data_IF_060323055600
#
_entry.id   IF_060323055600
#
_cell.length_a   1.000
_cell.length_b   1.000
_cell.length_c   1.000
_cell.angle_alpha   90.00
_cell.angle_beta   90.00
_cell.angle_gamma   90.00
#
_symmetry.space_group_name_H-M   'P 1'
#
loop_
_entity.id
_entity.type
_entity.pdbx_description
1 polymer ?
#
# COMPACT_ATOMS: atom_id res chain seq x y z
N UNK A 1 117.91 -44.59 10.25
CA UNK A 1 118.10 -43.82 8.75
C UNK A 1 117.39 -42.48 9.55
N UNK A 2 117.85 -40.92 9.72
CA UNK A 2 118.10 -39.96 8.90
C UNK A 2 117.27 -39.05 8.96
N UNK A 3 116.78 -37.97 9.84
CA UNK A 3 117.17 -36.67 8.95
C UNK A 3 115.60 -36.41 8.14
N UNK A 4 114.67 -35.50 8.29
CA UNK A 4 115.39 -34.14 8.03
C UNK A 4 113.86 -33.15 8.59
N UNK A 5 114.63 -31.89 8.92
CA UNK A 5 113.61 -30.88 9.41
C UNK A 5 112.73 -30.16 7.90
N UNK A 6 111.69 -29.51 8.57
CA UNK A 6 111.55 -27.93 7.46
C UNK A 6 109.75 -27.66 7.89
N UNK A 7 109.66 -26.66 8.69
CA UNK A 7 109.67 -25.14 8.93
C UNK A 7 108.62 -24.59 7.62
N UNK A 8 108.09 -23.42 7.70
CA UNK A 8 107.68 -22.12 7.17
C UNK A 8 105.99 -22.42 8.02
N UNK A 9 105.51 -20.76 8.26
CA UNK A 9 104.93 -20.04 8.83
C UNK A 9 103.70 -19.54 8.17
N UNK A 10 103.04 -19.09 8.92
CA UNK A 10 101.72 -18.14 8.80
C UNK A 10 100.09 -18.44 8.29
N UNK A 11 99.35 -18.41 8.85
CA UNK A 11 98.65 -17.28 9.01
C UNK A 11 97.29 -16.93 10.18
N UNK A 12 97.29 -15.99 10.60
CA UNK A 12 96.64 -15.15 11.35
C UNK A 12 94.76 -15.42 11.44
N UNK A 13 93.90 -15.67 11.29
CA UNK A 13 92.91 -15.15 11.19
C UNK A 13 91.54 -15.04 12.86
N UNK A 14 91.79 -14.24 13.21
CA UNK A 14 90.85 -13.33 14.28
C UNK A 14 89.66 -13.57 13.39
N UNK A 15 88.73 -14.88 14.21
CA UNK A 15 87.27 -15.24 14.40
C UNK A 15 86.85 -13.91 15.33
N UNK A 16 86.29 -12.98 14.57
CA UNK A 16 85.53 -12.06 15.40
C UNK A 16 84.00 -12.06 15.13
N UNK A 17 83.55 -12.34 17.01
CA UNK A 17 82.82 -13.41 17.09
C UNK A 17 81.04 -11.77 16.22
N UNK A 18 80.99 -12.54 15.11
CA UNK A 18 79.53 -12.15 14.64
C UNK A 18 78.54 -11.88 15.25
N UNK A 19 78.33 -10.33 15.73
CA UNK A 19 76.83 -10.03 16.44
C UNK A 19 75.53 -9.95 15.43
N UNK A 20 74.88 -10.82 15.51
CA UNK A 20 73.81 -11.03 14.36
C UNK A 20 72.98 -9.72 15.04
N UNK A 21 72.80 -8.77 14.22
CA UNK A 21 71.94 -7.60 14.61
C UNK A 21 70.29 -8.45 14.75
N UNK A 22 69.48 -8.12 15.73
CA UNK A 22 67.86 -8.48 15.83
C UNK A 22 67.42 -7.42 14.99
N UNK A 23 67.02 -7.58 13.79
CA UNK A 23 65.75 -6.46 13.67
C UNK A 23 65.11 -7.23 12.43
N UNK A 24 63.92 -7.50 13.78
CA UNK A 24 62.63 -8.71 13.78
C UNK A 24 61.55 -8.25 14.78
N UNK A 25 61.27 -6.68 14.71
CA UNK A 25 60.06 -6.75 15.31
C UNK A 25 59.37 -5.09 15.12
N UNK A 26 59.87 -4.84 13.62
CA UNK A 26 58.58 -3.93 13.40
C UNK A 26 57.94 -4.51 12.36
N UNK A 27 58.11 -5.54 11.23
CA UNK A 27 57.41 -5.95 10.43
C UNK A 27 56.00 -6.69 10.72
N UNK A 28 56.37 -7.69 12.18
CA UNK A 28 55.14 -8.04 12.72
C UNK A 28 53.90 -7.06 13.29
N UNK A 29 54.80 -6.26 13.98
CA UNK A 29 54.11 -5.09 14.51
C UNK A 29 53.06 -4.37 13.27
N UNK A 30 53.43 -3.88 12.27
CA UNK A 30 52.70 -3.07 11.22
C UNK A 30 51.50 -4.16 10.95
N UNK A 31 52.03 -5.48 10.58
CA UNK A 31 50.79 -6.02 9.88
C UNK A 31 49.46 -6.77 11.05
N UNK A 32 49.89 -6.77 12.23
CA UNK A 32 48.96 -6.68 13.76
C UNK A 32 48.34 -5.73 13.39
N UNK A 33 48.46 -4.26 13.02
CA UNK A 33 48.08 -2.71 13.02
C UNK A 33 46.64 -2.79 12.10
N UNK A 34 47.52 -3.70 11.21
CA UNK A 34 46.66 -3.23 9.64
C UNK A 34 45.28 -4.38 9.54
N UNK A 35 46.04 -5.93 10.44
CA UNK A 35 44.76 -6.68 10.55
C UNK A 35 43.74 -6.63 11.30
N UNK A 36 43.59 -5.99 12.72
CA UNK A 36 43.15 -5.10 14.01
C UNK A 36 42.01 -3.81 13.06
N UNK A 37 42.69 -3.09 12.29
CA UNK A 37 41.87 -2.06 11.36
C UNK A 37 40.94 -2.70 10.49
N UNK A 38 41.39 -3.48 9.98
CA UNK A 38 40.38 -4.73 8.87
C UNK A 38 39.49 -5.64 9.87
N UNK A 39 39.80 -5.89 11.23
CA UNK A 39 38.52 -6.33 11.80
C UNK A 39 37.65 -5.26 12.14
N UNK A 40 38.07 -4.44 12.96
CA UNK A 40 37.01 -3.65 13.53
C UNK A 40 36.34 -2.53 12.34
N UNK A 41 37.08 -2.33 11.06
CA UNK A 41 35.93 -2.40 9.62
C UNK A 41 34.89 -3.38 9.62
N UNK A 42 35.32 -4.72 9.43
CA UNK A 42 34.54 -5.37 9.41
C UNK A 42 33.22 -5.65 10.38
N UNK A 43 33.79 -5.34 11.98
CA UNK A 43 32.64 -5.86 12.80
C UNK A 43 31.91 -4.25 12.46
N UNK A 44 32.31 -3.24 12.15
CA UNK A 44 31.32 -1.86 11.44
C UNK A 44 30.14 -2.42 11.18
N UNK A 45 30.93 -2.74 9.51
CA UNK A 45 30.03 -3.05 8.64
C UNK A 45 29.15 -4.51 9.06
N UNK A 46 29.71 -5.55 10.02
CA UNK A 46 28.84 -6.09 10.53
C UNK A 46 27.29 -5.80 11.05
N UNK A 47 27.14 -5.02 12.31
CA UNK A 47 26.98 -3.77 12.86
C UNK A 47 25.75 -3.04 11.85
N UNK A 48 25.92 -2.60 10.84
CA UNK A 48 25.57 -2.00 10.09
C UNK A 48 24.50 -3.01 9.55
N UNK A 49 24.75 -4.27 8.70
CA UNK A 49 24.13 -4.97 7.52
C UNK A 49 23.01 -5.52 9.08
N UNK A 50 23.64 -5.48 10.17
CA UNK A 50 22.71 -5.99 11.09
C UNK A 50 21.16 -5.40 11.49
N UNK A 51 21.83 -3.93 12.12
CA UNK A 51 20.52 -3.30 12.06
C UNK A 51 19.75 -3.37 10.83
N UNK A 52 20.48 -2.71 9.32
CA UNK A 52 19.56 -2.85 7.76
C UNK A 52 18.43 -4.13 8.33
N UNK A 53 19.20 -5.29 8.52
CA UNK A 53 18.11 -6.39 8.58
C UNK A 53 17.34 -6.14 9.57
N UNK A 54 17.35 -5.99 10.77
CA UNK A 54 16.39 -5.44 11.44
C UNK A 54 14.73 -4.85 11.11
N UNK A 55 15.78 -3.32 10.24
CA UNK A 55 14.81 -2.90 9.84
C UNK A 55 13.98 -3.51 8.40
N UNK A 56 14.19 -4.29 7.78
CA UNK A 56 14.05 -4.71 6.99
C UNK A 56 12.64 -6.04 7.45
N UNK A 57 13.10 -6.78 8.37
CA UNK A 57 12.03 -7.63 9.04
C UNK A 57 11.13 -7.21 9.66
N UNK A 58 11.41 -5.86 10.57
CA UNK A 58 10.27 -4.71 11.20
C UNK A 58 9.05 -4.33 9.81
N UNK A 59 9.81 -4.37 8.28
CA UNK A 59 8.99 -3.75 7.27
C UNK A 59 8.04 -4.88 6.78
N UNK A 60 8.70 -6.05 6.76
CA UNK A 60 8.09 -7.17 6.42
C UNK A 60 7.07 -7.55 7.21
N UNK A 61 7.42 -7.63 8.21
CA UNK A 61 6.05 -8.06 9.37
C UNK A 61 4.42 -7.10 9.33
N UNK A 62 5.28 -5.67 8.99
CA UNK A 62 4.25 -4.85 8.67
C UNK A 62 3.44 -4.91 7.84
N UNK A 63 4.30 -5.06 6.91
CA UNK A 63 3.20 -5.36 5.26
C UNK A 63 2.65 -6.70 5.60
N UNK A 64 3.03 -7.88 6.19
CA UNK A 64 2.93 -8.65 5.76
C UNK A 64 1.30 -9.06 6.87
N UNK A 65 1.35 -7.69 7.86
CA UNK A 65 0.39 -7.70 8.50
C UNK A 65 -0.80 -7.49 7.74
N UNK A 66 -0.69 -6.25 7.32
CA UNK A 66 -1.32 -4.99 6.15
C UNK A 66 -2.32 -6.66 5.15
N UNK A 67 -1.55 -6.78 4.77
CA UNK A 67 -1.38 -8.21 4.04
C UNK A 67 -2.83 -9.31 4.55
N UNK A 68 -2.48 -9.39 5.50
CA UNK A 68 -3.65 -10.62 6.50
C UNK A 68 -4.38 -9.78 6.32
N UNK A 69 -4.54 -8.19 6.63
CA UNK A 69 -6.15 -7.34 7.07
C UNK A 69 -6.82 -7.41 5.82
N UNK A 70 -5.78 -7.02 4.58
CA UNK A 70 -6.56 -7.05 3.49
C UNK A 70 -7.34 -8.32 3.09
N UNK A 71 -6.77 -9.49 3.19
CA UNK A 71 -7.59 -10.54 2.90
C UNK A 71 -8.73 -11.24 3.48
N UNK A 72 -8.81 -10.40 4.92
CA UNK A 72 -9.20 -10.75 6.00
C UNK A 72 -10.59 -9.88 5.43
N UNK A 73 -10.22 -8.89 5.18
CA UNK A 73 -11.46 -7.61 4.37
C UNK A 73 -11.92 -7.91 3.05
N UNK A 74 -11.34 -8.95 2.38
CA UNK A 74 -11.74 -9.43 1.06
C UNK A 74 -12.34 -10.32 1.41
N UNK A 75 -12.32 -11.25 2.25
CA UNK A 75 -12.85 -12.68 2.44
C UNK A 75 -14.68 -12.28 2.91
N UNK A 76 -14.34 -10.99 3.97
CA UNK A 76 -15.56 -11.12 4.45
C UNK A 76 -16.85 -10.11 3.34
N UNK A 77 -16.40 -9.56 2.50
CA UNK A 77 -16.73 -8.95 1.42
C UNK A 77 -17.41 -9.89 0.45
N UNK A 78 -16.52 -11.10 -0.09
CA UNK A 78 -16.85 -11.85 -0.59
C UNK A 78 -18.10 -13.00 -0.11
N UNK A 79 -17.80 -13.02 0.73
CA UNK A 79 -18.75 -13.62 2.13
C UNK A 79 -20.03 -13.09 2.18
N UNK A 80 -19.99 -12.04 1.84
CA UNK A 80 -21.10 -10.98 1.94
C UNK A 80 -22.02 -10.79 3.40
N UNK A 81 -20.63 -10.62 4.36
CA UNK A 81 -20.57 -11.12 6.05
C UNK A 81 -20.29 -9.89 6.42
N UNK A 82 -20.33 -8.70 5.38
CA UNK A 82 -19.89 -7.47 5.98
C UNK A 82 -20.86 -6.50 5.79
N UNK A 83 -21.71 -6.61 5.11
CA UNK A 83 -23.05 -5.93 4.90
C UNK A 83 -24.08 -6.94 4.07
N UNK A 84 -25.35 -7.21 4.51
CA UNK A 84 -25.97 -8.28 3.57
C UNK A 84 -26.87 -6.73 2.38
N UNK A 85 -27.42 -7.47 1.58
CA UNK A 85 -28.00 -6.47 0.84
C UNK A 85 -29.06 -5.69 1.43
N UNK A 86 -29.46 -4.71 0.97
CA UNK A 86 -30.45 -3.81 1.67
C UNK A 86 -31.80 -4.66 1.38
N UNK A 87 -32.57 -4.24 2.62
CA UNK A 87 -33.92 -5.13 1.74
C UNK A 87 -34.53 -3.96 0.76
N UNK A 88 -35.23 -4.66 -0.42
CA UNK A 88 -35.86 -3.45 -1.25
C UNK A 88 -36.64 -2.57 -0.49
N UNK A 89 -36.93 -1.63 -1.41
CA UNK A 89 -38.00 -0.46 -0.87
C UNK A 89 -39.17 -1.13 -1.08
N UNK A 90 -40.54 -0.51 -0.56
CA UNK A 90 -41.62 -0.19 -1.10
C UNK A 90 -42.10 -0.80 -2.12
N UNK A 91 -41.68 -1.94 -3.29
CA UNK A 91 -41.66 -1.39 -4.33
C UNK A 91 -41.38 -0.81 -5.18
N UNK A 92 -41.16 0.10 -4.83
CA UNK A 92 -40.48 1.62 -5.36
C UNK A 92 -39.08 1.43 -6.63
N UNK A 93 -38.06 0.68 -5.76
CA UNK A 93 -36.92 0.33 -6.38
C UNK A 93 -36.50 0.78 -7.90
N UNK A 94 -37.48 0.02 -8.89
CA UNK A 94 -37.39 0.07 -9.99
C UNK A 94 -38.17 1.40 -10.97
N UNK A 95 -38.52 2.12 -10.03
CA UNK A 95 -39.73 3.32 -10.15
C UNK A 95 -38.44 4.42 -11.26
N UNK A 96 -38.68 5.36 -12.32
CA UNK A 96 -37.92 5.99 -13.04
C UNK A 96 -36.94 6.94 -12.08
N UNK A 97 -37.89 7.46 -11.30
CA UNK A 97 -37.24 8.32 -10.49
C UNK A 97 -35.75 7.28 -9.74
N UNK A 98 -36.39 6.52 -9.06
CA UNK A 98 -35.28 5.84 -7.85
C UNK A 98 -34.56 5.10 -9.34
N UNK A 99 -34.35 4.68 -10.15
CA UNK A 99 -33.51 4.68 -11.49
C UNK A 99 -32.21 5.54 -11.72
N UNK A 100 -33.11 7.05 -11.62
CA UNK A 100 -31.64 7.85 -12.16
C UNK A 100 -31.23 8.08 -10.83
N UNK A 101 -31.28 7.84 -9.48
CA UNK A 101 -30.40 7.68 -8.70
C UNK A 101 -29.91 6.20 -7.93
N UNK A 102 -29.53 5.40 -9.04
CA UNK A 102 -28.88 4.16 -9.22
C UNK A 102 -29.88 2.77 -8.31
N UNK A 103 -31.23 3.52 -8.38
CA UNK A 103 -32.35 2.21 -7.92
C UNK A 103 -31.50 1.38 -6.40
N UNK A 104 -31.53 2.53 -4.96
CA UNK A 104 -30.72 2.54 -3.89
C UNK A 104 -31.87 1.53 -3.19
N UNK A 105 -31.53 0.44 -2.78
CA UNK A 105 -32.03 -0.09 -1.44
C UNK A 105 -31.52 0.41 -0.04
N UNK A 106 -30.68 1.06 0.39
CA UNK A 106 -30.45 1.54 1.59
C UNK A 106 -30.42 3.14 1.40
N UNK A 107 -30.53 3.70 2.19
CA UNK A 107 -29.78 5.01 2.61
C UNK A 107 -28.28 5.22 2.46
N UNK A 108 -27.42 4.07 2.90
CA UNK A 108 -26.29 4.93 2.43
C UNK A 108 -25.74 4.59 0.73
N UNK A 109 -26.58 3.35 -0.01
CA UNK A 109 -26.27 3.40 -1.30
C UNK A 109 -26.72 4.96 -1.82
N UNK A 110 -27.85 5.42 -1.38
CA UNK A 110 -28.54 6.72 -1.85
C UNK A 110 -27.33 7.22 -1.79
N UNK A 111 -26.95 7.96 -0.43
CA UNK A 111 -25.44 8.56 -0.45
C UNK A 111 -24.44 8.28 -1.42
N UNK A 112 -24.24 6.99 -1.97
CA UNK A 112 -22.77 6.99 -1.99
C UNK A 112 -23.15 7.08 -3.94
N UNK A 113 -24.55 6.71 -4.47
CA UNK A 113 -24.59 6.78 -5.36
C UNK A 113 -25.14 8.24 -5.80
N UNK A 114 -25.12 9.48 -5.33
CA UNK A 114 -25.27 10.90 -5.29
C UNK A 114 -24.22 11.20 -5.62
N UNK A 115 -23.39 10.67 -4.29
CA UNK A 115 -21.93 11.27 -4.86
C UNK A 115 -21.16 10.80 -5.90
N UNK A 116 -20.98 9.68 -6.46
CA UNK A 116 -20.53 9.63 -7.75
C UNK A 116 -21.28 10.02 -8.89
N UNK A 117 -22.57 10.38 -8.74
CA UNK A 117 -23.73 10.96 -10.09
C UNK A 117 -23.21 12.14 -9.91
N UNK A 118 -23.04 13.50 -8.84
CA UNK A 118 -22.43 14.81 -8.63
C UNK A 118 -20.68 15.07 -9.34
N UNK A 119 -19.92 13.80 -9.39
CA UNK A 119 -19.16 13.77 -9.90
C UNK A 119 -19.17 13.62 -11.66
N UNK A 120 -19.41 12.87 -12.00
CA UNK A 120 -19.95 12.65 -13.32
C UNK A 120 -20.97 13.75 -14.25
N UNK A 121 -22.02 13.77 -13.36
CA UNK A 121 -23.24 15.05 -14.19
C UNK A 121 -22.68 16.90 -13.54
N UNK A 122 -21.76 16.59 -13.02
CA UNK A 122 -21.63 18.06 -13.00
C UNK A 122 -20.94 18.97 -14.60
N UNK A 123 -21.59 19.90 -14.42
CA UNK A 123 -21.54 21.09 -15.48
C UNK A 123 -19.97 21.30 -16.38
N UNK A 124 -19.20 21.29 -15.15
CA UNK A 124 -18.03 21.01 -16.53
C UNK A 124 -17.18 20.24 -16.71
N UNK A 125 -17.65 19.02 -15.95
CA UNK A 125 -17.02 17.57 -16.52
C UNK A 125 -18.20 16.84 -17.57
N UNK A 126 -19.48 17.16 -17.23
CA UNK A 126 -20.26 16.06 -18.27
C UNK A 126 -20.16 16.64 -19.77
N UNK A 127 -20.64 15.16 -20.77
CA UNK A 127 -20.24 14.74 -21.67
C UNK A 127 -21.69 16.20 -22.66
N UNK A 128 -22.55 16.24 -22.01
CA UNK A 128 -23.80 16.74 -22.41
C UNK A 128 -23.65 18.16 -22.76
N UNK A 129 -24.26 19.15 -23.76
CA UNK A 129 -24.08 20.20 -23.59
C UNK A 129 -24.22 21.23 -22.50
N UNK A 130 -23.93 22.13 -22.35
CA UNK A 130 -23.88 22.61 -20.87
C UNK A 130 -25.30 23.32 -20.20
N UNK A 131 -25.85 23.08 -21.25
CA UNK A 131 -27.80 23.94 -20.84
C UNK A 131 -28.26 22.91 -20.53
N UNK A 132 -27.88 21.61 -21.31
CA UNK A 132 -28.55 20.12 -20.67
C UNK A 132 -27.84 19.57 -19.49
N UNK A 133 -26.59 19.35 -19.29
CA UNK A 133 -25.86 19.47 -17.92
C UNK A 133 -26.33 20.24 -16.71
N UNK A 134 -26.41 21.70 -17.08
CA UNK A 134 -26.83 22.18 -15.81
C UNK A 134 -28.37 21.51 -15.27
N UNK A 135 -29.18 21.22 -16.51
CA UNK A 135 -30.78 21.08 -16.00
C UNK A 135 -30.89 19.73 -15.90
N UNK A 136 -29.91 18.43 -16.12
CA UNK A 136 -29.82 17.15 -15.31
C UNK A 136 -29.13 17.58 -14.14
N UNK A 137 -28.40 18.28 -14.06
CA UNK A 137 -28.02 18.45 -12.27
C UNK A 137 -28.09 18.80 -11.51
N UNK A 138 -28.98 20.33 -12.22
CA UNK A 138 -30.32 20.74 -10.87
C UNK A 138 -31.36 19.89 -10.81
N UNK A 139 -31.79 18.75 -11.61
CA UNK A 139 -32.59 17.85 -11.66
C UNK A 139 -32.09 16.72 -10.50
N UNK A 140 -31.44 16.05 -10.74
CA UNK A 140 -30.25 15.01 -10.00
C UNK A 140 -30.20 15.91 -8.72
N UNK A 141 -29.66 16.97 -8.01
CA UNK A 141 -30.04 17.65 -6.79
C UNK A 141 -31.43 17.69 -6.00
N UNK A 142 -32.20 18.25 -7.16
CA UNK A 142 -34.13 18.31 -6.40
C UNK A 142 -34.16 16.98 -5.88
N UNK A 143 -34.20 16.07 -7.02
CA UNK A 143 -34.45 14.71 -7.08
C UNK A 143 -33.99 14.10 -5.76
N UNK A 144 -32.53 14.34 -5.26
CA UNK A 144 -32.33 13.71 -4.21
C UNK A 144 -32.73 13.95 -2.61
N UNK A 145 -32.36 16.01 -3.10
CA UNK A 145 -33.52 15.83 -1.81
C UNK A 145 -34.68 15.71 -1.49
N UNK A 146 -35.87 15.70 -2.55
CA UNK A 146 -36.98 15.21 -2.37
C UNK A 146 -36.91 13.58 -1.88
N UNK A 147 -36.36 12.91 -2.11
CA UNK A 147 -35.93 11.27 -1.64
C UNK A 147 -35.55 10.98 -0.77
N UNK A 148 -34.48 12.24 -0.27
CA UNK A 148 -34.04 11.98 1.13
C UNK A 148 -35.36 12.46 2.40
N UNK A 149 -35.76 13.63 1.83
CA UNK A 149 -37.02 13.71 2.71
C UNK A 149 -37.92 13.18 2.99
N UNK A 150 -38.67 12.51 1.81
CA UNK A 150 -39.36 11.31 2.27
C UNK A 150 -38.78 9.83 2.34
N UNK A 151 -37.57 9.99 2.82
CA UNK A 151 -36.85 8.65 2.47
C UNK A 151 -37.95 7.30 3.49
N UNK A 152 -38.39 7.87 4.43
CA UNK A 152 -39.18 7.00 5.49
C UNK A 152 -40.47 6.16 5.10
N UNK A 153 -40.99 6.66 4.09
CA UNK A 153 -42.43 6.73 3.41
C UNK A 153 -42.01 5.51 2.26
N UNK A 154 -40.25 5.39 1.77
CA UNK A 154 -40.13 4.54 0.48
C UNK A 154 -39.26 3.26 1.77
N UNK A 155 -39.09 3.00 2.32
CA UNK A 155 -38.93 2.04 3.17
C UNK A 155 -39.24 0.82 3.12
N UNK A 156 -38.72 -0.58 3.36
CA UNK A 156 -39.59 -1.91 3.11
C UNK A 156 -41.38 -2.13 3.80
N UNK A 157 -41.28 -0.98 5.34
CA UNK A 157 -42.07 -1.84 5.87
C UNK A 157 -43.11 -0.61 6.00
N UNK A 158 -43.09 0.39 5.07
CA UNK A 158 -43.53 2.09 5.33
C UNK A 158 -44.76 1.27 3.83
N UNK A 159 -46.28 1.32 4.48
CA UNK A 159 -47.71 1.29 3.36
C UNK A 159 -47.68 1.86 1.94
N UNK A 160 -47.99 0.91 1.24
CA UNK A 160 -48.00 1.79 -0.12
C UNK A 160 -49.40 0.70 -0.54
N UNK A 161 -50.32 1.77 -1.50
CA UNK A 161 -51.35 1.89 -2.17
C UNK A 161 -50.85 1.47 -3.75
N UNK A 162 -51.63 0.11 -4.05
CA UNK A 162 -50.98 -0.51 -5.58
C UNK A 162 -51.21 0.75 -6.79
N UNK A 163 -52.19 1.69 -6.18
CA UNK A 163 -52.69 3.05 -7.13
C UNK A 163 -51.41 3.65 -7.12
N UNK A 164 -50.86 3.90 -5.95
CA UNK A 164 -49.50 4.97 -5.66
C UNK A 164 -48.56 4.53 -6.32
N UNK A 165 -48.23 2.79 -6.47
CA UNK A 165 -47.21 2.17 -6.55
C UNK A 165 -47.05 2.26 -8.32
N UNK A 166 -48.12 2.17 -8.99
CA UNK A 166 -48.29 2.24 -10.23
C UNK A 166 -48.31 3.57 -10.63
N UNK A 167 -48.10 4.19 -9.78
CA UNK A 167 -48.40 5.56 -10.33
C UNK A 167 -46.77 6.60 -10.31
N UNK A 168 -46.60 6.12 -9.46
CA UNK A 168 -44.32 6.23 -9.42
C UNK A 168 -43.97 5.46 -10.15
N UNK A 169 -44.21 3.97 -10.47
CA UNK A 169 -43.89 3.53 -11.72
C UNK A 169 -43.87 4.17 -12.83
N UNK A 170 -45.24 4.58 -13.60
CA UNK A 170 -45.02 5.33 -14.64
C UNK A 170 -45.05 7.14 -14.87
N UNK A 171 -44.65 7.25 -13.60
CA UNK A 171 -43.75 8.46 -13.49
C UNK A 171 -42.74 8.97 -14.75
N UNK A 172 -43.28 9.98 -15.28
CA UNK A 172 -42.20 10.73 -16.40
C UNK A 172 -41.37 11.35 -15.45
N UNK A 173 -39.86 10.91 -15.98
CA UNK A 173 -38.62 11.95 -15.73
C UNK A 173 -38.55 12.35 -17.15
N UNK A 174 -38.61 13.71 -16.77
CA UNK A 174 -37.41 14.48 -17.84
C UNK A 174 -36.02 14.09 -18.76
N UNK A 175 -35.37 12.94 -18.16
CA UNK A 175 -34.54 12.83 -18.71
C UNK A 175 -34.37 10.73 -18.25
N UNK A 176 -34.10 10.19 -19.45
CA UNK A 176 -33.84 8.65 -19.08
C UNK A 176 -33.09 8.70 -18.24
N UNK A 177 -33.70 7.71 -17.46
CA UNK A 177 -32.52 6.98 -16.15
C UNK A 177 -31.41 6.47 -16.79
N UNK A 178 -31.46 5.71 -17.59
CA UNK A 178 -30.06 4.74 -17.88
C UNK A 178 -28.85 5.46 -18.39
N UNK A 179 -29.53 7.36 -18.61
CA UNK A 179 -28.21 8.02 -19.41
C UNK A 179 -27.74 8.67 -18.27
N UNK A 180 -27.54 8.29 -16.76
CA UNK A 180 -27.31 8.74 -15.97
C UNK A 180 -25.95 7.83 -15.66
N UNK A 181 -26.11 6.51 -15.74
CA UNK A 181 -25.10 5.56 -15.00
C UNK A 181 -24.30 4.78 -16.60
#
# INVERSE_FOLDING_TARGET
MQWLSSSSHENQEDIEAETIPISSSTEEVEIVEVVESQLQQAQSKIKLLESQLQDQERTIESQTEQLKQAENFSALLLTHRILEPGLPLNGTQLSPAMRVLGSPTTLTELEANYRELLKREHPDVSPFALSEAIARFSYLRSLYRITREHWQELKPTAPITLQELERRMNARVPFVPESFW
#
